data_IF_744411865368
#
_entry.id   IF_744411865368
#
_cell.length_a   1.000
_cell.length_b   1.000
_cell.length_c   1.000
_cell.angle_alpha   90.00
_cell.angle_beta   90.00
_cell.angle_gamma   90.00
#
_symmetry.space_group_name_H-M   'P 1'
#
loop_
_entity.id
_entity.type
_entity.pdbx_description
1 polymer ?
#
# COMPACT_ATOMS: atom_id res chain seq x y z
N UNK A 1 -17.78 16.69 16.53
CA UNK A 1 -17.59 15.70 15.76
C UNK A 1 -17.22 15.24 14.56
N UNK A 2 -16.12 16.15 14.00
CA UNK A 2 -15.04 15.82 13.20
C UNK A 2 -13.58 15.43 14.14
N UNK A 3 -13.60 15.78 15.40
CA UNK A 3 -12.68 15.57 16.28
C UNK A 3 -12.73 14.02 16.56
N UNK A 4 -14.32 13.33 16.56
CA UNK A 4 -13.88 12.41 17.19
C UNK A 4 -14.75 10.93 15.80
N UNK A 5 -14.93 11.73 14.97
CA UNK A 5 -14.07 10.61 13.78
C UNK A 5 -12.67 10.77 13.40
N UNK A 6 -12.24 11.64 13.51
CA UNK A 6 -10.86 11.25 13.56
C UNK A 6 -9.85 10.54 14.11
N UNK A 7 -10.10 10.49 15.70
CA UNK A 7 -9.80 9.49 16.84
C UNK A 7 -10.60 8.14 16.30
N UNK A 8 -11.34 8.07 16.08
CA UNK A 8 -12.31 6.58 15.99
C UNK A 8 -11.30 5.95 14.07
N UNK A 9 -11.22 7.19 13.26
CA UNK A 9 -10.26 6.41 12.22
C UNK A 9 -9.24 6.01 12.61
N UNK A 10 -8.16 6.93 13.48
CA UNK A 10 -7.00 6.41 13.71
C UNK A 10 -6.83 5.27 14.81
N UNK A 11 -7.62 4.87 15.74
CA UNK A 11 -8.32 3.63 16.33
C UNK A 11 -7.97 2.66 15.69
N UNK A 12 -8.76 2.68 14.55
CA UNK A 12 -9.07 1.11 13.71
C UNK A 12 -8.00 1.16 12.70
N UNK A 13 -7.00 2.48 12.22
CA UNK A 13 -5.79 1.64 11.36
C UNK A 13 -5.02 0.94 12.46
N UNK A 14 -5.15 1.87 14.02
CA UNK A 14 -3.83 0.68 14.76
C UNK A 14 -4.31 -0.52 14.51
N UNK A 15 -5.66 -0.46 15.08
CA UNK A 15 -6.27 -2.08 15.22
C UNK A 15 -5.86 -3.21 13.91
N UNK A 16 -5.90 -2.33 12.70
CA UNK A 16 -6.03 -3.17 11.67
C UNK A 16 -4.39 -3.46 11.27
N UNK A 17 -3.31 -2.81 11.88
CA UNK A 17 -2.01 -2.43 11.79
C UNK A 17 -1.60 -3.45 12.90
N UNK A 18 -1.87 -3.42 14.15
CA UNK A 18 -1.69 -4.54 14.73
C UNK A 18 -1.75 -6.19 14.55
N UNK A 19 -3.12 -6.35 14.23
CA UNK A 19 -3.36 -7.34 13.31
C UNK A 19 -2.47 -7.64 12.25
N UNK A 20 -2.17 -6.97 11.38
CA UNK A 20 -1.33 -7.15 10.02
C UNK A 20 0.42 -7.64 10.62
N UNK A 21 0.73 -7.22 11.77
CA UNK A 21 1.67 -7.38 12.21
C UNK A 21 1.50 -8.71 13.06
N UNK A 22 0.29 -9.22 13.38
CA UNK A 22 0.45 -10.22 13.85
C UNK A 22 0.39 -11.81 13.15
N UNK A 23 0.21 -11.21 12.09
CA UNK A 23 -0.08 -11.97 10.54
C UNK A 23 1.04 -11.99 10.31
N UNK A 24 2.30 -11.45 10.43
CA UNK A 24 3.37 -11.37 9.69
C UNK A 24 3.99 -12.67 9.60
N UNK A 25 4.07 -13.34 10.40
CA UNK A 25 4.49 -14.65 10.08
C UNK A 25 4.28 -15.88 9.82
N UNK A 26 2.98 -15.53 9.26
CA UNK A 26 2.01 -16.24 8.17
C UNK A 26 2.08 -16.96 6.83
N UNK A 27 1.27 -17.44 6.08
CA UNK A 27 1.28 -17.64 4.67
C UNK A 27 1.99 -16.11 3.97
N UNK A 28 2.80 -16.71 3.02
CA UNK A 28 2.78 -15.69 2.05
C UNK A 28 2.05 -15.60 0.71
N UNK A 29 1.73 -15.34 -0.14
CA UNK A 29 1.09 -15.48 -1.60
C UNK A 29 1.96 -15.32 -2.40
N UNK A 30 1.24 -15.55 -3.78
CA UNK A 30 2.43 -15.49 -4.98
C UNK A 30 2.81 -13.95 -5.06
N UNK A 31 1.93 -12.96 -5.24
CA UNK A 31 2.17 -11.47 -4.92
C UNK A 31 3.58 -11.42 -3.88
N UNK A 32 3.77 -11.66 -2.81
CA UNK A 32 4.92 -11.64 -2.29
C UNK A 32 6.01 -11.69 -3.26
N UNK A 33 6.09 -12.75 -3.90
CA UNK A 33 7.37 -13.00 -4.90
C UNK A 33 7.17 -12.29 -6.39
N UNK A 34 5.97 -11.52 -6.69
CA UNK A 34 6.10 -10.28 -7.66
C UNK A 34 6.60 -9.19 -7.30
N UNK A 35 6.31 -8.59 -6.07
CA UNK A 35 7.06 -7.60 -5.81
C UNK A 35 8.15 -7.60 -5.23
N UNK A 36 8.50 -8.77 -4.49
CA UNK A 36 10.20 -8.76 -4.48
C UNK A 36 10.74 -9.33 -5.56
N UNK A 37 10.28 -9.64 -7.15
CA UNK A 37 10.79 -9.49 -8.26
C UNK A 37 10.90 -7.97 -8.53
N UNK A 38 9.70 -7.63 -8.61
CA UNK A 38 10.12 -5.94 -9.54
C UNK A 38 11.24 -4.94 -8.65
N UNK A 39 10.91 -5.38 -7.22
CA UNK A 39 12.19 -4.70 -6.46
C UNK A 39 13.59 -5.19 -7.13
N UNK A 40 13.03 -6.46 -7.30
CA UNK A 40 14.94 -6.61 -7.75
C UNK A 40 15.04 -6.01 -9.18
N UNK A 41 14.24 -6.29 -10.24
CA UNK A 41 13.93 -5.64 -11.17
C UNK A 41 14.65 -4.46 -11.22
N UNK A 42 13.55 -3.03 -11.02
CA UNK A 42 14.01 -1.98 -10.59
C UNK A 42 15.33 -1.84 -9.94
N UNK A 43 16.10 -2.45 -9.08
CA UNK A 43 17.05 -2.50 -8.19
C UNK A 43 18.24 -2.83 -9.60
N UNK A 44 18.52 -4.04 -10.09
CA UNK A 44 19.47 -4.27 -10.70
C UNK A 44 19.86 -4.48 -12.55
N UNK A 45 18.57 -3.82 -13.34
CA UNK A 45 18.05 -3.55 -14.23
C UNK A 45 18.76 -2.17 -15.19
N UNK A 46 18.98 -1.68 -15.84
CA UNK A 46 18.79 -0.25 -16.62
C UNK A 46 17.43 0.07 -16.29
N UNK A 47 17.25 1.24 -17.30
CA UNK A 47 15.58 1.55 -16.75
C UNK A 47 15.17 1.47 -18.62
N UNK A 48 15.47 0.92 -19.11
CA UNK A 48 15.36 0.42 -20.44
C UNK A 48 14.58 -1.01 -20.22
N UNK A 49 15.35 -1.39 -19.88
CA UNK A 49 15.44 -3.79 -19.50
C UNK A 49 14.03 -3.50 -18.35
N UNK A 50 13.38 -2.21 -17.87
CA UNK A 50 12.58 -3.21 -16.77
C UNK A 50 11.18 -3.75 -17.04
N UNK A 51 10.62 -3.42 -17.75
CA UNK A 51 9.60 -4.09 -18.79
C UNK A 51 9.88 -5.46 -19.97
N UNK A 52 11.23 -4.94 -20.23
CA UNK A 52 11.62 -6.29 -20.73
C UNK A 52 11.95 -7.54 -20.56
N UNK A 53 12.46 -7.42 -19.10
CA UNK A 53 12.99 -8.46 -18.23
C UNK A 53 12.07 -9.82 -18.48
N UNK A 54 12.20 -11.16 -18.59
CA UNK A 54 11.32 -12.08 -18.60
C UNK A 54 12.19 -13.48 -17.75
N UNK A 55 13.25 -13.15 -16.94
CA UNK A 55 13.86 -14.23 -16.31
C UNK A 55 12.64 -14.76 -15.24
N UNK A 56 11.56 -13.85 -14.65
CA UNK A 56 11.01 -14.36 -14.08
C UNK A 56 9.17 -14.75 -14.25
N UNK A 57 8.64 -15.77 -14.47
CA UNK A 57 6.82 -15.45 -14.62
C UNK A 57 5.95 -14.19 -14.47
N UNK A 58 6.82 -13.74 -13.61
CA UNK A 58 6.02 -12.49 -12.82
C UNK A 58 7.01 -11.20 -13.53
N UNK A 59 6.53 -10.90 -14.76
CA UNK A 59 7.17 -9.77 -15.21
C UNK A 59 6.75 -8.45 -14.83
N UNK A 60 7.21 -7.12 -15.08
CA UNK A 60 6.73 -5.56 -14.20
C UNK A 60 5.96 -5.90 -15.02
N UNK A 61 4.46 -5.27 -15.10
CA UNK A 61 3.31 -4.75 -16.12
C UNK A 61 1.99 -3.52 -15.22
N UNK A 62 2.47 -3.35 -14.12
CA UNK A 62 2.14 -1.98 -13.64
C UNK A 62 3.06 -1.14 -14.15
N UNK A 63 1.93 0.27 -14.09
CA UNK A 63 2.35 1.69 -14.86
C UNK A 63 3.39 2.54 -14.18
N UNK A 64 4.55 3.03 -15.16
CA UNK A 64 5.57 3.45 -14.67
C UNK A 64 5.99 4.35 -13.55
N UNK A 65 4.85 4.75 -12.45
CA UNK A 65 5.01 5.33 -11.37
C UNK A 65 5.02 4.61 -10.52
N UNK A 66 4.07 2.86 -10.50
CA UNK A 66 4.49 2.32 -9.85
C UNK A 66 5.63 1.30 -9.55
N UNK A 67 6.40 1.28 -10.69
CA UNK A 67 7.96 0.89 -11.15
C UNK A 67 8.34 2.23 -10.58
N UNK A 68 8.74 2.97 -10.53
CA UNK A 68 9.45 4.45 -9.78
C UNK A 68 9.14 4.26 -8.29
N UNK A 69 8.01 3.45 -7.68
CA UNK A 69 7.50 3.44 -6.57
C UNK A 69 8.33 1.85 -5.80
N UNK A 70 8.65 1.25 -6.80
CA UNK A 70 9.05 -0.70 -6.29
C UNK A 70 10.72 0.27 -6.27
N UNK A 71 11.26 0.91 -7.21
CA UNK A 71 12.47 1.63 -7.61
C UNK A 71 13.12 2.31 -6.22
N UNK A 72 12.17 2.78 -5.30
CA UNK A 72 12.33 3.56 -4.66
C UNK A 72 12.75 3.11 -3.35
N UNK A 73 11.40 1.90 -2.69
CA UNK A 73 11.52 0.70 -2.12
C UNK A 73 12.82 -0.13 -2.17
N UNK A 74 13.21 -0.48 -3.35
CA UNK A 74 14.19 -1.09 -3.40
C UNK A 74 15.80 -0.61 -2.74
N UNK A 75 16.26 0.94 -3.16
CA UNK A 75 17.06 1.39 -2.67
C UNK A 75 16.77 1.69 -1.12
N UNK A 76 15.62 1.56 -0.58
CA UNK A 76 15.56 1.55 1.11
C UNK A 76 16.44 0.36 1.64
N UNK A 77 15.78 -0.54 0.82
CA UNK A 77 16.33 -2.25 0.99
C UNK A 77 17.77 -2.29 0.91
N UNK A 78 18.41 -1.25 -0.09
CA UNK A 78 19.70 -1.24 -0.66
C UNK A 78 20.89 -0.41 0.30
N UNK A 79 20.29 0.42 0.77
CA UNK A 79 20.61 1.66 1.68
C UNK A 79 21.07 0.75 3.74
N UNK A 80 19.98 0.16 3.50
CA UNK A 80 19.54 -0.46 5.21
C UNK A 80 20.53 -2.16 5.13
N UNK A 81 20.79 -2.41 3.80
CA UNK A 81 21.65 -3.53 3.38
C UNK A 81 20.33 -5.03 4.42
N UNK A 82 19.46 -4.04 3.66
CA UNK A 82 18.38 -5.69 4.01
C UNK A 82 18.27 -7.19 3.42
N UNK A 83 19.04 -8.05 4.35
CA UNK A 83 19.07 -9.40 3.43
C UNK A 83 20.34 -9.83 2.85
N UNK A 84 21.44 -9.15 3.40
CA UNK A 84 22.62 -8.76 2.28
C UNK A 84 22.48 -8.35 0.87
N UNK A 85 21.28 -7.74 0.63
CA UNK A 85 20.53 -7.41 -0.94
C UNK A 85 20.42 -9.03 -1.73
N UNK A 86 20.20 -10.02 -1.14
CA UNK A 86 19.95 -10.99 -1.36
C UNK A 86 18.21 -10.90 -2.29
N UNK A 87 17.20 -10.64 -1.72
CA UNK A 87 16.08 -10.16 -2.22
C UNK A 87 16.59 -8.90 -3.04
N UNK A 88 17.27 -8.12 -3.85
CA UNK A 88 17.57 -7.58 -4.66
C UNK A 88 18.05 -8.21 -6.58
N UNK A 89 18.80 -9.25 -6.03
CA UNK A 89 19.12 -9.98 -7.17
C UNK A 89 17.99 -10.71 -8.08
N UNK A 90 17.95 -10.46 -8.96
CA UNK A 90 16.93 -10.87 -10.63
C UNK A 90 16.95 -12.32 -10.46
N UNK A 91 18.36 -12.80 -10.23
CA UNK A 91 18.23 -14.83 -10.62
C UNK A 91 17.89 -14.99 -9.22
N UNK A 92 17.88 -14.25 -8.04
CA UNK A 92 17.26 -15.19 -6.98
C UNK A 92 15.66 -15.61 -6.52
N UNK A 93 15.29 -16.59 -7.21
CA UNK A 93 13.55 -16.36 -7.79
C UNK A 93 13.09 -17.19 -6.39
N UNK A 94 11.63 -16.87 -5.96
CA UNK A 94 11.16 -17.40 -4.96
C UNK A 94 11.78 -17.06 -3.30
N UNK A 95 12.78 -16.19 -3.53
CA UNK A 95 13.84 -16.00 -2.22
C UNK A 95 12.57 -15.52 -1.23
N UNK A 96 13.25 -15.96 0.01
CA UNK A 96 12.02 -15.74 1.42
C UNK A 96 12.69 -15.88 2.69
N UNK A 97 13.25 -14.75 2.71
CA UNK A 97 13.93 -14.32 3.99
C UNK A 97 13.60 -13.92 4.66
N UNK A 98 13.22 -14.01 6.89
CA UNK A 98 12.62 -13.88 7.42
C UNK A 98 12.82 -12.00 7.38
N UNK A 99 14.06 -11.03 6.48
CA UNK A 99 14.27 -9.86 6.70
C UNK A 99 13.38 -9.65 5.36
N UNK A 100 13.56 -10.14 4.25
CA UNK A 100 12.99 -9.95 3.20
C UNK A 100 11.06 -9.80 3.43
N UNK A 101 10.41 -10.49 4.53
CA UNK A 101 8.88 -10.78 4.79
C UNK A 101 8.86 -9.41 5.60
N UNK A 102 9.48 -8.76 6.58
CA UNK A 102 9.21 -8.05 7.25
C UNK A 102 9.93 -6.72 6.26
N UNK A 103 9.86 -6.67 5.31
CA UNK A 103 10.92 -5.26 4.89
C UNK A 103 9.23 -5.63 4.23
N UNK A 104 8.87 -6.31 3.23
CA UNK A 104 7.60 -5.92 2.56
C UNK A 104 6.41 -5.56 2.81
N UNK A 105 5.98 -6.64 4.10
CA UNK A 105 5.27 -6.20 5.08
C UNK A 105 5.54 -4.67 5.70
N UNK A 106 6.49 -4.46 6.09
CA UNK A 106 6.21 -2.99 6.68
C UNK A 106 6.18 -2.36 5.41
N UNK A 107 6.73 -2.40 4.55
CA UNK A 107 6.35 -1.12 3.55
C UNK A 107 4.61 -0.90 3.04
N UNK A 108 4.28 -1.92 2.95
CA UNK A 108 2.37 -1.92 3.08
C UNK A 108 1.90 -1.58 4.25
N UNK A 109 2.29 -1.50 5.87
CA UNK A 109 1.37 -0.95 6.94
C UNK A 109 2.07 0.31 6.62
N UNK A 110 2.88 0.67 6.28
CA UNK A 110 3.99 2.23 6.19
C UNK A 110 2.85 3.08 5.21
N UNK A 111 2.87 2.60 3.97
CA UNK A 111 1.75 3.18 3.00
C UNK A 111 0.18 2.90 3.43
N UNK A 112 -0.59 2.40 4.08
CA UNK A 112 -1.50 2.84 4.53
C UNK A 112 -1.75 3.81 5.54
N UNK A 113 -0.26 4.23 6.17
CA UNK A 113 -0.51 5.29 7.01
C UNK A 113 -0.62 6.83 6.63
N UNK A 114 0.33 6.75 5.39
CA UNK A 114 0.40 7.67 4.10
C UNK A 114 -1.04 8.34 3.44
N UNK A 115 -1.52 6.50 2.91
CA UNK A 115 -3.07 7.04 2.49
C UNK A 115 -3.55 7.24 3.32
N UNK A 116 -4.11 6.84 4.84
CA UNK A 116 -4.71 7.63 5.82
C UNK A 116 -4.51 9.11 6.17
N UNK A 117 -3.53 9.19 6.08
CA UNK A 117 -2.97 11.02 6.02
C UNK A 117 -3.60 11.49 4.80
N UNK A 118 -3.18 11.29 3.90
CA UNK A 118 -3.95 11.67 2.09
C UNK A 118 -5.32 12.11 2.43
N UNK A 119 -5.69 10.88 2.64
CA UNK A 119 -7.23 11.12 3.01
C UNK A 119 -7.97 12.20 3.60
N UNK A 120 -7.42 12.22 5.14
CA UNK A 120 -7.52 13.04 6.28
C UNK A 120 -7.33 14.50 5.71
N UNK A 121 -6.13 14.64 4.66
CA UNK A 121 -5.94 16.06 4.09
C UNK A 121 -7.55 16.36 3.25
N UNK A 122 -7.65 15.15 2.31
CA UNK A 122 -8.51 15.57 1.29
C UNK A 122 -9.75 15.37 1.79
N UNK A 123 -10.26 14.96 2.56
CA UNK A 123 -11.24 15.32 3.39
C UNK A 123 -11.84 16.97 4.23
N UNK A 124 -10.64 17.16 4.95
CA UNK A 124 -10.60 18.63 5.48
C UNK A 124 -10.35 19.66 4.07
N UNK A 125 -10.01 19.57 3.01
CA UNK A 125 -9.81 20.21 2.12
C UNK A 125 -11.52 20.64 1.59
N UNK A 126 -11.95 19.63 1.34
CA UNK A 126 -13.66 19.71 0.99
C UNK A 126 -14.26 19.93 1.92
N UNK A 127 -14.31 19.93 3.48
CA UNK A 127 -15.01 20.41 4.11
C UNK A 127 -14.73 22.26 4.27
N UNK A 128 -13.52 22.49 3.54
CA UNK A 128 -13.16 23.99 3.88
C UNK A 128 -13.83 24.56 2.68
N UNK A 129 -13.66 23.82 1.70
CA UNK A 129 -14.62 24.29 0.25
C UNK A 129 -16.06 24.27 0.30
N UNK A 130 -16.69 23.53 0.89
CA UNK A 130 -17.67 23.67 1.06
C UNK A 130 -18.02 24.85 2.45
N UNK A 131 -17.35 25.21 3.76
CA UNK A 131 -17.56 26.30 4.26
C UNK A 131 -17.24 27.56 3.74
N UNK A 132 -17.19 27.69 2.18
CA UNK A 132 -17.14 29.53 1.29
C UNK A 132 -17.25 28.97 0.22
N UNK A 133 -18.43 28.95 -0.64
CA UNK A 133 -18.70 28.39 -1.37
C UNK A 133 -19.01 29.75 -2.17
N UNK A 134 -17.65 29.66 -3.31
CA UNK A 134 -17.34 30.67 -4.14
C UNK A 134 -19.07 31.18 -5.76
N UNK A 135 -19.46 30.22 -5.20
CA UNK A 135 -20.96 29.88 -6.08
C UNK A 135 -22.11 29.69 -5.51
N UNK A 136 -22.99 30.59 -5.97
CA UNK A 136 -24.10 30.07 -4.95
C UNK A 136 -24.81 28.40 -5.58
N UNK A 137 -24.26 27.80 -4.82
CA UNK A 137 -25.21 26.38 -5.52
C UNK A 137 -26.29 26.01 -4.78
N UNK A 138 -28.02 26.34 -5.76
CA UNK A 138 -28.86 26.47 -5.67
C UNK A 138 -29.19 24.96 -4.48
N UNK A 139 -29.89 25.35 -3.38
CA UNK A 139 -30.18 23.66 -2.68
C UNK A 139 -31.37 23.40 -3.06
N UNK A 140 -31.32 22.27 -4.04
CA UNK A 140 -32.15 20.89 -4.14
C UNK A 140 -31.64 19.80 -3.23
N UNK A 141 -32.06 19.31 -2.39
CA UNK A 141 -32.02 17.71 -1.57
C UNK A 141 -31.27 17.08 -1.57
N UNK A 142 -30.67 17.14 -0.31
CA UNK A 142 -30.63 15.74 0.73
C UNK A 142 -29.71 14.68 0.02
N UNK A 143 -28.83 14.64 -0.25
CA UNK A 143 -27.82 13.80 -0.65
C UNK A 143 -26.70 13.64 -0.19
N UNK A 144 -26.34 14.09 1.03
CA UNK A 144 -25.21 14.15 1.80
C UNK A 144 -24.54 12.64 1.63
N UNK A 145 -24.11 11.88 0.67
CA UNK A 145 -23.37 11.00 0.94
C UNK A 145 -22.38 11.31 1.45
N UNK A 146 -22.47 10.62 3.27
CA UNK A 146 -21.22 10.99 3.85
C UNK A 146 -19.71 10.41 3.62
N UNK A 147 -18.87 11.73 2.87
CA UNK A 147 -17.58 10.90 2.22
C UNK A 147 -16.93 10.00 3.12
N UNK A 148 -17.42 10.46 4.93
CA UNK A 148 -16.74 9.63 5.98
C UNK A 148 -16.96 8.07 5.59
N UNK A 149 -18.14 7.63 5.07
CA UNK A 149 -18.45 6.25 4.74
C UNK A 149 -17.92 5.49 3.74
N UNK A 150 -17.40 6.90 2.65
CA UNK A 150 -16.71 5.86 1.25
C UNK A 150 -15.82 5.85 1.53
N UNK A 151 -14.94 6.34 2.72
CA UNK A 151 -13.37 6.13 3.04
C UNK A 151 -12.65 5.11 3.58
N UNK A 152 -13.91 4.88 4.83
CA UNK A 152 -14.46 3.62 6.12
C UNK A 152 -14.36 2.38 5.16
N UNK A 153 -15.29 2.11 4.50
CA UNK A 153 -15.67 1.08 3.09
C UNK A 153 -14.09 1.44 2.24
N UNK A 154 -13.24 2.05 2.08
CA UNK A 154 -12.28 1.60 0.87
C UNK A 154 -10.84 1.56 1.94
N UNK A 155 -10.99 1.75 2.70
CA UNK A 155 -9.58 1.00 3.95
C UNK A 155 -10.27 -0.02 4.59
N UNK A 156 -11.71 -0.07 4.56
CA UNK A 156 -11.69 -1.66 4.80
C UNK A 156 -11.89 -2.51 3.77
N UNK A 157 -12.33 -2.58 2.90
CA UNK A 157 -12.18 -3.14 1.59
C UNK A 157 -10.94 -3.93 1.39
N UNK A 158 -9.85 -3.06 1.03
CA UNK A 158 -8.58 -3.31 0.84
C UNK A 158 -7.96 -3.95 1.94
N UNK A 159 -7.99 -3.79 3.16
CA UNK A 159 -7.40 -4.76 4.48
C UNK A 159 -8.44 -5.86 4.33
N UNK A 160 -9.22 -5.66 4.49
CA UNK A 160 -10.29 -7.54 4.35
C UNK A 160 -10.10 -7.53 2.98
N UNK A 161 -10.05 -7.47 2.15
CA UNK A 161 -9.80 -8.18 0.71
C UNK A 161 -8.23 -8.70 0.86
N UNK A 162 -7.19 -8.06 1.57
CA UNK A 162 -5.94 -8.47 1.85
C UNK A 162 -6.49 -9.84 2.99
N UNK A 163 -6.91 -9.46 4.24
CA UNK A 163 -7.31 -10.46 5.15
C UNK A 163 -7.69 -11.74 4.68
N UNK A 164 -8.77 -11.38 3.88
CA UNK A 164 -9.76 -12.62 3.30
C UNK A 164 -8.64 -13.27 2.11
N UNK A 165 -8.16 -12.89 1.27
CA UNK A 165 -7.25 -13.46 0.40
C UNK A 165 -6.02 -14.60 1.15
N UNK A 166 -5.83 -13.94 2.42
CA UNK A 166 -4.80 -14.47 3.26
C UNK A 166 -5.54 -15.56 3.77
N UNK A 167 -6.76 -15.32 4.54
CA UNK A 167 -7.66 -16.87 5.20
C UNK A 167 -8.52 -18.06 3.98
N UNK A 168 -8.46 -17.43 2.88
CA UNK A 168 -9.28 -18.42 1.95
C UNK A 168 -8.32 -19.09 1.24
N UNK A 169 -6.96 -19.58 1.07
CA UNK A 169 -5.84 -20.36 0.67
C UNK A 169 -5.60 -21.53 1.82
N UNK A 170 -5.82 -21.35 2.72
CA UNK A 170 -5.59 -23.39 3.76
C UNK A 170 -6.37 -24.19 2.63
#
# INVERSE_FOLDING_TARGET
MYNFLSGMMLHLIIVISCLKLLLMPCYTSTDFEVHRNWLAITHSLPLEQWYQDTTSEWTLDYPPFFAWFEFSLAKVASIFNIDGQEMLRVQNLNHKSFQTVIFQRLTVIITDFVLAIGVKFCCSAINVSTAYPIFPIENNSSSSVSFSSVTVHFLEIDSLIDCFYYLKLQ
#
